data_IF_120210644852
#
_entry.id   IF_120210644852
#
_cell.length_a   1.000
_cell.length_b   1.000
_cell.length_c   1.000
_cell.angle_alpha   90.00
_cell.angle_beta   90.00
_cell.angle_gamma   90.00
#
_symmetry.space_group_name_H-M   'P 1'
#
loop_
_entity.id
_entity.type
_entity.pdbx_description
1 polymer ?
#
# COMPACT_ATOMS: atom_id res chain seq x y z
N UNK A 1 14.67 -5.51 -9.33
CA UNK A 1 13.03 -5.22 -10.07
C UNK A 1 12.04 -5.52 -8.50
N UNK A 2 11.85 -4.94 -7.91
CA UNK A 2 11.32 -5.25 -6.68
C UNK A 2 10.46 -4.12 -6.22
N UNK A 3 9.84 -3.26 -6.95
CA UNK A 3 8.32 -2.37 -6.80
C UNK A 3 7.20 -3.05 -6.04
N UNK A 4 7.16 -3.56 -4.98
CA UNK A 4 6.04 -4.03 -3.95
C UNK A 4 5.69 -2.35 -3.50
N UNK A 5 4.01 -2.47 -4.48
CA UNK A 5 3.33 -1.26 -4.32
C UNK A 5 1.89 -1.41 -3.83
N UNK A 6 1.22 -0.89 -2.61
CA UNK A 6 -0.33 -0.72 -2.26
C UNK A 6 -0.80 -0.33 -3.73
N UNK A 7 -2.30 -0.49 -3.59
CA UNK A 7 -3.18 0.10 -4.21
C UNK A 7 -4.47 0.07 -3.53
N UNK A 8 -4.98 1.38 -3.39
CA UNK A 8 -6.39 1.46 -2.88
C UNK A 8 -7.50 2.18 -4.18
N UNK A 9 -8.47 1.51 -4.14
CA UNK A 9 -9.48 1.53 -4.91
C UNK A 9 -10.73 2.24 -4.15
N UNK A 10 -11.30 3.28 -4.25
CA UNK A 10 -12.43 3.24 -3.64
C UNK A 10 -13.82 2.78 -3.99
N UNK A 11 -14.80 2.06 -3.32
CA UNK A 11 -15.49 1.08 -3.26
C UNK A 11 -16.29 1.23 -4.61
N UNK A 12 -16.99 2.58 -4.68
CA UNK A 12 -17.83 2.79 -5.60
C UNK A 12 -17.44 2.77 -6.94
N UNK A 13 -15.76 3.03 -7.14
CA UNK A 13 -15.43 2.72 -8.07
C UNK A 13 -14.66 1.16 -8.79
N UNK A 14 -14.88 0.01 -7.83
CA UNK A 14 -14.58 -1.06 -7.82
C UNK A 14 -15.70 -1.65 -9.00
N UNK A 15 -16.87 -1.45 -9.05
CA UNK A 15 -17.25 -2.11 -10.76
C UNK A 15 -17.45 -1.49 -11.73
N UNK A 16 -16.72 -0.03 -11.65
CA UNK A 16 -16.92 0.62 -12.96
C UNK A 16 -15.15 0.13 -13.71
N UNK A 17 -14.42 -0.14 -12.80
CA UNK A 17 -13.06 0.01 -13.60
C UNK A 17 -12.59 -1.38 -13.51
N UNK A 18 -12.12 -2.24 -15.03
CA UNK A 18 -11.54 -3.31 -15.80
C UNK A 18 -10.07 -3.08 -15.36
N UNK A 19 -8.83 -4.43 -14.91
CA UNK A 19 -7.64 -4.05 -15.37
C UNK A 19 -7.15 -4.31 -16.45
N UNK A 20 -6.23 -4.11 -16.91
CA UNK A 20 -5.59 -4.22 -18.55
C UNK A 20 -5.14 -5.42 -18.53
N UNK A 21 -4.37 -5.87 -17.08
CA UNK A 21 -3.56 -7.50 -16.79
C UNK A 21 -4.15 -7.99 -16.12
N UNK A 22 -4.72 -9.58 -16.61
CA UNK A 22 -5.16 -10.03 -15.81
C UNK A 22 -4.33 -11.25 -15.11
N UNK A 23 -4.11 -12.21 -13.96
CA UNK A 23 -3.70 -13.41 -13.66
C UNK A 23 -4.45 -14.40 -13.11
N UNK A 24 -3.77 -15.19 -12.67
CA UNK A 24 -4.21 -16.42 -11.99
C UNK A 24 -4.99 -15.71 -10.58
N UNK A 25 -4.43 -15.12 -9.50
CA UNK A 25 -4.65 -14.43 -8.53
C UNK A 25 -6.11 -13.16 -8.60
N UNK A 26 -6.23 -12.92 -9.52
CA UNK A 26 -7.48 -12.49 -10.14
C UNK A 26 -8.84 -13.03 -10.28
N UNK A 27 -8.43 -14.25 -10.38
CA UNK A 27 -10.08 -15.06 -10.47
C UNK A 27 -10.64 -15.07 -9.57
N UNK A 28 -12.30 -15.18 -9.51
CA UNK A 28 -12.91 -15.48 -8.30
C UNK A 28 -12.98 -16.99 -7.77
N UNK A 29 -12.41 -18.00 -7.80
CA UNK A 29 -11.77 -18.90 -7.45
C UNK A 29 -10.74 -19.57 -7.85
N UNK A 30 -9.53 -18.60 -7.26
CA UNK A 30 -8.36 -19.42 -7.80
C UNK A 30 -7.84 -20.85 -7.36
N UNK A 31 -8.69 -21.78 -7.13
CA UNK A 31 -8.39 -23.07 -6.66
C UNK A 31 -9.23 -24.00 -7.98
N UNK A 32 -10.31 -23.07 -8.71
CA UNK A 32 -10.85 -23.73 -9.49
C UNK A 32 -9.81 -24.43 -10.96
N UNK A 33 -9.05 -23.30 -11.22
CA UNK A 33 -7.65 -23.56 -12.10
C UNK A 33 -8.28 -23.46 -13.76
N UNK A 34 -9.58 -23.27 -13.86
CA UNK A 34 -10.23 -23.49 -15.04
C UNK A 34 -9.53 -22.32 -15.92
N UNK A 35 -9.01 -23.10 -17.03
CA UNK A 35 -8.45 -22.69 -18.20
C UNK A 35 -9.03 -22.55 -19.31
N UNK A 36 -10.11 -22.68 -19.44
CA UNK A 36 -11.65 -22.17 -20.49
C UNK A 36 -12.40 -20.98 -19.82
N UNK A 37 -12.40 -21.05 -18.56
CA UNK A 37 -13.23 -19.03 -17.89
C UNK A 37 -12.21 -18.75 -17.71
N UNK A 38 -12.42 -17.38 -17.69
CA UNK A 38 -11.89 -15.75 -17.14
C UNK A 38 -12.92 -15.28 -16.26
N UNK A 39 -12.90 -15.78 -14.97
CA UNK A 39 -13.93 -15.15 -14.19
C UNK A 39 -13.31 -14.22 -13.25
N UNK A 40 -13.09 -12.68 -13.11
CA UNK A 40 -12.21 -12.14 -12.10
C UNK A 40 -13.71 -11.94 -11.19
N UNK A 41 -12.53 -11.98 -9.41
CA UNK A 41 -13.02 -11.91 -8.19
C UNK A 41 -13.95 -10.51 -8.65
N UNK A 42 -15.39 -10.58 -8.12
CA UNK A 42 -16.46 -9.00 -8.12
C UNK A 42 -15.57 -7.98 -6.83
N UNK A 43 -14.75 -8.35 -6.19
CA UNK A 43 -13.71 -7.36 -5.60
C UNK A 43 -12.93 -6.67 -6.42
N UNK A 44 -12.02 -5.74 -5.19
CA UNK A 44 -10.74 -5.21 -5.91
C UNK A 44 -9.64 -6.49 -5.77
N UNK A 45 -9.72 -7.22 -5.47
CA UNK A 45 -8.82 -9.01 -6.35
C UNK A 45 -8.34 -8.85 -6.85
N UNK A 46 -9.60 -8.69 -8.10
CA UNK A 46 -8.98 -8.62 -9.69
C UNK A 46 -7.88 -7.90 -10.07
N UNK A 47 -7.59 -7.24 -9.41
CA UNK A 47 -6.32 -5.55 -9.50
C UNK A 47 -4.90 -6.68 -9.27
N UNK A 48 -4.65 -8.20 -9.11
CA UNK A 48 -4.08 -8.95 -8.06
C UNK A 48 -3.81 -9.96 -9.23
N UNK A 49 -2.99 -9.86 -9.86
CA UNK A 49 -2.57 -10.11 -11.46
C UNK A 49 -1.84 -11.76 -10.83
N UNK A 50 -0.75 -11.95 -9.65
CA UNK A 50 0.04 -12.60 -9.60
C UNK A 50 0.44 -13.54 -8.56
N UNK A 51 1.23 -14.10 -8.43
CA UNK A 51 1.39 -14.25 -6.39
C UNK A 51 1.85 -13.47 -5.65
N UNK A 52 1.19 -13.05 -4.52
CA UNK A 52 1.04 -12.24 -3.80
C UNK A 52 2.18 -12.48 -3.21
N UNK A 53 3.39 -11.35 -2.70
CA UNK A 53 4.48 -11.22 -1.63
C UNK A 53 4.41 -11.58 -0.56
N UNK A 54 4.29 -12.74 -0.39
CA UNK A 54 3.89 -13.18 0.94
C UNK A 54 4.75 -12.71 2.07
N UNK A 55 6.16 -12.97 2.47
CA UNK A 55 6.77 -11.64 3.15
C UNK A 55 6.87 -10.81 3.33
N UNK A 56 7.07 -10.28 2.28
CA UNK A 56 6.77 -8.30 2.17
C UNK A 56 5.22 -7.87 3.16
N UNK A 57 3.98 -9.04 2.65
CA UNK A 57 2.82 -8.47 3.37
C UNK A 57 3.02 -8.57 4.51
N UNK A 58 3.88 -9.81 5.42
CA UNK A 58 4.13 -10.29 7.07
C UNK A 58 4.80 -8.65 7.24
N UNK A 59 5.80 -8.65 6.86
CA UNK A 59 6.34 -6.79 7.13
C UNK A 59 5.88 -5.68 7.49
N UNK A 60 4.80 -5.70 6.12
CA UNK A 60 3.78 -4.46 6.22
C UNK A 60 2.84 -4.72 7.58
N UNK A 61 2.31 -6.17 7.66
CA UNK A 61 0.92 -5.94 8.76
C UNK A 61 1.95 -5.55 10.03
N UNK A 62 3.15 -5.59 10.18
CA UNK A 62 4.00 -5.56 11.74
C UNK A 62 4.06 -4.20 11.60
N UNK A 63 4.64 -3.81 10.33
CA UNK A 63 4.35 -2.40 10.87
C UNK A 63 3.46 -0.92 10.94
N UNK A 64 2.27 -1.90 10.01
CA UNK A 64 1.01 -1.14 10.59
C UNK A 64 0.39 -0.97 11.78
N UNK A 65 1.14 -2.38 12.39
CA UNK A 65 0.44 -2.88 13.97
C UNK A 65 1.40 -1.86 15.34
N UNK A 66 2.62 -1.88 14.43
CA UNK A 66 3.68 -0.86 15.13
C UNK A 66 3.10 0.89 15.33
N UNK A 67 2.92 1.07 13.82
CA UNK A 67 1.99 2.57 13.81
C UNK A 67 0.78 2.87 14.55
N UNK A 68 -0.03 1.78 14.67
CA UNK A 68 -1.47 1.55 15.38
C UNK A 68 -1.16 1.50 17.23
N UNK A 69 0.31 0.97 17.45
CA UNK A 69 0.58 1.02 19.18
C UNK A 69 1.30 2.35 19.40
N UNK A 70 1.72 3.26 18.46
CA UNK A 70 1.80 4.59 19.16
C UNK A 70 1.00 5.47 18.70
N UNK A 71 0.50 5.50 17.70
CA UNK A 71 -1.07 6.35 17.62
C UNK A 71 -0.44 7.44 16.67
N UNK A 72 -1.14 7.31 15.05
CA UNK A 72 -0.90 8.64 14.45
C UNK A 72 -0.62 10.21 14.64
N UNK A 73 -1.18 10.55 15.57
CA UNK A 73 -1.24 12.16 16.48
C UNK A 73 0.02 12.37 17.38
N UNK A 74 0.46 10.97 17.47
CA UNK A 74 1.86 11.04 18.50
C UNK A 74 2.98 11.14 17.33
N UNK A 75 2.64 10.07 16.20
CA UNK A 75 3.91 10.52 15.53
C UNK A 75 3.99 11.90 14.59
N UNK A 76 2.88 12.23 13.97
CA UNK A 76 2.56 13.65 13.40
C UNK A 76 3.24 14.70 14.49
N UNK A 77 2.82 14.71 15.76
CA UNK A 77 3.80 15.76 16.62
C UNK A 77 4.46 15.57 16.83
N UNK A 78 5.32 14.78 16.98
CA UNK A 78 6.88 13.84 16.89
C UNK A 78 7.90 14.79 15.32
N UNK A 79 7.23 14.44 14.90
CA UNK A 79 7.55 15.06 13.02
C UNK A 79 7.63 16.37 13.24
N UNK A 80 6.45 17.19 13.45
CA UNK A 80 6.47 18.47 13.31
C UNK A 80 7.55 18.88 14.35
N UNK A 81 7.69 18.41 15.37
CA UNK A 81 9.12 18.88 16.09
C UNK A 81 10.42 18.44 15.74
N UNK A 82 10.30 17.50 15.07
CA UNK A 82 11.76 17.19 14.49
C UNK A 82 12.13 18.06 13.36
N UNK A 83 10.93 18.15 12.52
CA UNK A 83 10.49 19.27 10.97
C UNK A 83 11.20 20.77 11.55
N UNK A 84 10.18 21.36 12.58
CA UNK A 84 11.07 22.61 13.01
C UNK A 84 12.12 22.56 13.48
N UNK A 85 12.83 21.81 14.61
CA UNK A 85 14.16 21.88 14.80
C UNK A 85 15.04 21.77 13.27
N UNK A 86 14.42 21.38 12.70
CA UNK A 86 15.75 21.52 11.32
C UNK A 86 15.20 22.72 10.31
N UNK A 87 14.08 23.19 10.41
CA UNK A 87 14.30 24.49 9.97
C UNK A 87 15.49 25.62 11.09
N UNK A 88 15.00 25.62 12.03
CA UNK A 88 15.72 26.31 13.11
C UNK A 88 17.09 26.49 12.58
N UNK A 89 17.64 25.40 12.67
CA UNK A 89 18.94 24.93 12.26
C UNK A 89 19.60 25.31 10.74
N UNK A 90 18.76 25.11 9.94
CA UNK A 90 19.11 25.52 8.30
C UNK A 90 19.24 27.32 8.36
N UNK A 91 18.27 27.94 8.83
CA UNK A 91 17.98 29.47 9.13
C UNK A 91 19.23 29.88 9.57
N UNK A 92 19.68 29.34 11.05
CA UNK A 92 20.79 29.74 11.87
C UNK A 92 21.77 29.48 10.51
N UNK A 93 22.34 28.47 10.13
CA UNK A 93 23.37 28.33 9.27
C UNK A 93 23.54 29.80 8.14
N UNK A 94 22.27 30.18 7.71
CA UNK A 94 22.17 30.89 6.53
C UNK A 94 22.67 32.38 7.28
N UNK A 95 22.63 32.26 8.89
CA UNK A 95 23.20 33.64 9.45
C UNK A 95 24.50 33.75 9.63
N UNK A 96 25.02 32.85 9.52
CA UNK A 96 26.66 32.59 9.89
C UNK A 96 27.61 32.42 8.47
N UNK A 97 26.89 32.64 7.35
CA UNK A 97 27.80 32.94 6.25
C UNK A 97 26.83 33.96 5.35
#
# INVERSE_FOLDING_TARGET
MLSKRSLYARYDLIPTLQPTTLGWFSQANIFAMDIYANTPSPTARRFEAGSPPVPNIYAGVAGIKLIQSVGLEKIEAHLADVNRLMDCLTRHKELLV
#
